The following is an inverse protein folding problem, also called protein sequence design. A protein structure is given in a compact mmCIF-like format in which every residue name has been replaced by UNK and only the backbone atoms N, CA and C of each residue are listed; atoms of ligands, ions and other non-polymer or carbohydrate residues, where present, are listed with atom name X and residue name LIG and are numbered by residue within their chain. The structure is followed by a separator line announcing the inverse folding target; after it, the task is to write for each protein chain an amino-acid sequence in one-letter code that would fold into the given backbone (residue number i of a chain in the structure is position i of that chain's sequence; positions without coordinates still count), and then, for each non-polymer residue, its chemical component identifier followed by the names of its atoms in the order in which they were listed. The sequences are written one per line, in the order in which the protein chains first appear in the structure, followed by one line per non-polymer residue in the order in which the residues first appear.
data_IF_379402320182
#
_entry.id   IF_379402320182
#
_cell.length_a   1.000
_cell.length_b   1.000
_cell.length_c   1.000
_cell.angle_alpha   90.00
_cell.angle_beta   90.00
_cell.angle_gamma   90.00
#
_symmetry.space_group_name_H-M   'P 1'
#
loop_
_entity.id
_entity.type
_entity.pdbx_description
1 polymer ?
#
# COMPACT_ATOMS: atom_id res chain seq x y z
N UNK A 1 19.57 13.53 10.42
CA UNK A 1 18.69 13.88 9.61
C UNK A 1 17.93 13.26 8.92
N UNK A 2 16.43 12.68 8.56
CA UNK A 2 15.73 11.98 7.73
C UNK A 2 16.33 12.02 6.51
N UNK A 3 16.03 11.45 5.39
CA UNK A 3 15.71 11.63 4.27
C UNK A 3 14.81 11.95 3.84
N UNK A 4 15.18 12.89 2.44
CA UNK A 4 14.03 13.59 2.13
C UNK A 4 13.10 12.44 1.64
N UNK A 5 12.04 12.84 1.39
CA UNK A 5 10.86 11.74 0.72
C UNK A 5 10.70 11.83 -0.19
N UNK A 6 11.30 11.09 -1.70
CA UNK A 6 11.10 11.21 -2.77
C UNK A 6 9.47 11.06 -3.54
N UNK A 7 8.85 10.38 -2.62
CA UNK A 7 7.71 9.71 -2.95
C UNK A 7 6.35 9.86 -2.25
N UNK A 8 5.18 10.07 -2.57
CA UNK A 8 3.69 10.21 -1.70
C UNK A 8 2.96 9.77 -2.30
N UNK A 9 2.06 8.63 -1.15
CA UNK A 9 0.92 7.73 -1.31
C UNK A 9 -0.27 8.82 -0.99
N UNK A 10 -1.21 9.19 -2.06
CA UNK A 10 -2.01 9.59 -2.44
C UNK A 10 -3.13 8.80 -2.13
N UNK A 11 -4.10 9.31 -1.52
CA UNK A 11 -5.92 8.99 -1.51
C UNK A 11 -6.73 9.51 -2.26
N UNK A 12 -7.30 9.07 -3.16
CA UNK A 12 -8.00 9.84 -4.26
C UNK A 12 -9.47 9.56 -3.63
N UNK A 13 -10.00 8.94 -2.54
CA UNK A 13 -10.92 9.16 -1.76
C UNK A 13 -10.80 8.64 -0.09
N UNK A 14 -11.60 9.75 0.52
CA UNK A 14 -11.66 9.48 2.00
C UNK A 14 -11.94 8.01 2.20
N UNK A 15 -12.91 6.86 1.66
CA UNK A 15 -13.77 6.32 1.77
C UNK A 15 -13.13 5.35 0.76
N UNK A 16 -13.56 3.87 1.06
CA UNK A 16 -13.37 2.66 0.25
C UNK A 16 -14.39 1.35 -0.19
N UNK A 17 -15.13 1.43 -1.45
CA UNK A 17 -16.23 0.62 -1.15
C UNK A 17 -15.79 -0.98 -0.69
N UNK A 18 -14.39 -1.44 -0.37
CA UNK A 18 -14.35 -2.50 -0.12
C UNK A 18 -13.98 -3.12 1.08
N UNK A 19 -13.67 -1.81 1.96
CA UNK A 19 -13.68 -2.02 3.59
C UNK A 19 -13.03 -3.03 4.02
N UNK A 20 -11.97 -3.20 3.61
CA UNK A 20 -11.11 -4.59 4.39
C UNK A 20 -11.30 -4.43 5.62
N UNK A 21 -11.53 -5.88 6.69
CA UNK A 21 -11.47 -5.72 8.41
C UNK A 21 -9.85 -5.55 8.97
N UNK A 22 -8.87 -5.75 8.08
CA UNK A 22 -7.48 -5.59 8.34
C UNK A 22 -6.87 -4.18 7.40
N UNK A 23 -7.89 -3.49 7.10
CA UNK A 23 -7.03 -2.31 6.53
C UNK A 23 -7.72 -1.05 7.95
N UNK A 24 -5.67 -0.29 7.96
CA UNK A 24 -5.57 0.11 9.10
C UNK A 24 -5.47 2.14 9.03
N UNK A 25 -5.92 2.51 8.07
CA UNK A 25 -5.97 3.66 7.34
C UNK A 25 -6.62 4.28 8.34
N UNK A 26 -6.04 5.75 8.37
CA UNK A 26 -6.32 6.53 9.35
C UNK A 26 -7.08 8.04 8.87
N UNK A 27 -7.79 7.27 7.50
CA UNK A 27 -8.37 8.68 6.68
C UNK A 27 -9.81 8.63 6.95
N UNK A 28 -10.22 9.84 7.14
CA UNK A 28 -11.67 10.51 7.79
C UNK A 28 -12.34 11.51 6.67
N UNK A 29 -12.01 11.25 5.43
CA UNK A 29 -12.86 12.11 4.79
C UNK A 29 -14.26 11.86 3.86
N UNK A 30 -15.14 12.80 3.85
CA UNK A 30 -15.97 12.52 3.16
C UNK A 30 -15.89 12.26 1.45
N UNK A 31 -16.10 11.99 0.53
CA UNK A 31 -15.85 11.40 -0.47
C UNK A 31 -14.70 12.11 -1.43
N UNK A 32 -14.29 11.89 -2.63
CA UNK A 32 -13.50 12.01 -3.60
C UNK A 32 -12.57 13.19 -3.41
N UNK A 33 -11.07 13.01 -3.17
CA UNK A 33 -10.41 13.81 -3.52
C UNK A 33 -10.15 15.38 -4.85
N UNK A 34 -10.53 16.67 -4.47
CA UNK A 34 -10.90 17.72 -5.36
C UNK A 34 -9.77 17.42 -6.23
N UNK A 35 -9.64 18.30 -7.35
CA UNK A 35 -8.75 18.59 -8.36
C UNK A 35 -8.08 20.03 -7.38
N UNK A 36 -8.54 20.70 -6.72
CA UNK A 36 -8.21 21.76 -6.66
C UNK A 36 -7.26 21.48 -5.13
N UNK A 37 -7.85 20.66 -4.04
CA UNK A 37 -7.25 20.20 -3.50
C UNK A 37 -5.86 19.35 -3.41
N UNK A 38 -6.09 18.67 -4.69
CA UNK A 38 -4.61 17.80 -5.57
C UNK A 38 -3.81 18.91 -5.73
N UNK A 39 -4.07 19.71 -7.26
CA UNK A 39 -2.84 20.26 -7.64
C UNK A 39 -2.43 21.41 -6.67
N UNK A 40 -2.99 22.00 -5.25
CA UNK A 40 -2.26 22.35 -3.94
C UNK A 40 -1.58 21.21 -3.90
N UNK A 41 -1.39 20.46 -3.20
CA UNK A 41 -0.79 19.09 -2.52
C UNK A 41 0.66 19.74 -3.98
N UNK A 42 -0.02 18.76 -4.90
CA UNK A 42 1.42 18.71 -5.40
C UNK A 42 2.27 19.58 -5.59
N UNK A 43 1.38 20.83 -5.92
CA UNK A 43 2.55 22.00 -5.66
C UNK A 43 3.62 22.19 -4.08
N UNK A 44 2.72 21.94 -3.05
CA UNK A 44 2.90 21.74 -1.56
C UNK A 44 4.64 20.40 -1.76
N UNK A 45 4.11 19.10 -2.18
CA UNK A 45 4.97 17.82 -2.64
C UNK A 45 6.23 18.23 -3.54
N UNK A 46 6.18 19.04 -4.42
CA UNK A 46 7.59 19.43 -5.20
C UNK A 46 8.19 20.08 -4.48
N UNK A 47 7.87 21.06 -3.79
CA UNK A 47 8.62 21.91 -3.01
C UNK A 47 9.20 21.47 -1.94
N UNK A 48 8.82 20.29 -1.47
CA UNK A 48 9.67 19.18 -0.26
C UNK A 48 11.00 18.25 -1.62
N UNK A 49 10.54 18.36 -2.41
CA UNK A 49 11.63 17.26 -3.16
C UNK A 49 11.07 15.76 -3.63
N UNK A 50 9.67 15.98 -3.45
CA UNK A 50 9.05 14.47 -4.02
C UNK A 50 8.89 14.68 -5.72
N UNK A 51 9.40 13.46 -5.96
CA UNK A 51 9.26 13.12 -7.40
C UNK A 51 8.24 12.74 -8.36
N UNK A 52 7.63 11.71 -7.04
CA UNK A 52 6.72 10.54 -7.33
C UNK A 52 5.71 10.57 -6.54
N UNK A 53 4.66 10.32 -7.30
CA UNK A 53 3.21 10.56 -6.53
C UNK A 53 2.70 8.74 -6.63
N UNK A 54 2.34 7.77 -6.01
CA UNK A 54 1.47 6.91 -6.15
C UNK A 54 -0.34 6.83 -5.88
N UNK A 55 -1.33 6.85 -6.68
CA UNK A 55 -2.61 7.11 -6.69
C UNK A 55 -2.64 5.81 -5.80
N UNK A 56 -3.30 5.90 -4.87
CA UNK A 56 -4.15 4.85 -3.58
C UNK A 56 -5.47 5.13 -3.25
N UNK A 57 -5.97 4.28 -2.44
CA UNK A 57 -6.78 5.34 -1.12
C UNK A 57 -7.69 6.03 -1.56
N UNK A 58 -9.09 5.35 -1.15
CA UNK A 58 -10.35 5.04 -2.52
C UNK A 58 -9.70 3.47 -2.79
N UNK A 59 -10.81 3.25 -3.56
CA UNK A 59 -10.32 2.93 -5.37
C UNK A 59 -9.80 3.68 -6.07
N UNK A 60 -8.94 3.52 -6.80
CA UNK A 60 -8.43 4.95 -7.53
C UNK A 60 -9.36 5.15 -9.15
N UNK A 61 -9.80 3.62 -9.11
CA UNK A 61 -10.30 3.71 -10.76
C UNK A 61 -12.24 4.02 -10.31
N UNK A 62 -12.36 4.33 -9.32
CA UNK A 62 -13.72 4.83 -9.01
C UNK A 62 -13.96 6.65 -8.89
N UNK A 63 -12.83 7.00 -8.87
CA UNK A 63 -12.58 8.56 -9.08
C UNK A 63 -12.99 9.28 -10.39
N UNK A 64 -13.72 9.61 -10.32
CA UNK A 64 -15.07 10.52 -11.77
C UNK A 64 -14.11 11.36 -12.49
N UNK A 65 -13.06 12.13 -11.42
CA UNK A 65 -11.88 12.39 -12.36
C UNK A 65 -10.39 11.89 -12.53
N UNK A 66 -10.38 10.99 -12.62
CA UNK A 66 -9.04 9.65 -12.53
C UNK A 66 -7.85 10.63 -13.63
N UNK A 67 -8.56 10.78 -14.30
CA UNK A 67 -7.36 10.90 -15.78
C UNK A 67 -7.08 12.33 -15.10
N UNK A 68 -7.73 13.01 -15.22
CA UNK A 68 -7.30 14.55 -14.36
C UNK A 68 -6.23 14.71 -13.41
N UNK A 69 -5.98 13.75 -12.34
CA UNK A 69 -5.58 13.50 -11.55
C UNK A 69 -4.01 12.87 -11.64
N UNK A 70 -3.78 11.59 -12.78
CA UNK A 70 -2.81 11.98 -13.73
C UNK A 70 -2.25 12.96 -14.41
N UNK A 71 -2.92 13.28 -15.35
CA UNK A 71 -2.26 14.43 -15.83
C UNK A 71 -1.85 15.60 -15.16
N UNK A 72 -2.89 16.50 -13.95
CA UNK A 72 -1.90 16.87 -13.39
C UNK A 72 -0.56 16.54 -12.51
N UNK A 73 -0.25 15.36 -12.42
CA UNK A 73 0.96 15.15 -11.60
C UNK A 73 1.82 14.83 -12.58
N UNK A 74 2.22 14.94 -14.29
CA UNK A 74 2.89 14.62 -14.75
C UNK A 74 3.10 16.80 -15.05
N UNK A 75 2.37 17.37 -14.78
CA UNK A 75 2.41 18.96 -15.20
C UNK A 75 2.94 19.26 -13.91
N UNK A 76 3.00 18.63 -13.51
CA UNK A 76 4.09 19.13 -12.12
C UNK A 76 5.50 18.31 -12.37
N UNK A 77 5.66 17.16 -13.15
CA UNK A 77 7.03 16.81 -13.70
C UNK A 77 7.46 15.73 -12.43
N UNK A 78 5.98 14.85 -11.95
CA UNK A 78 5.92 13.99 -11.11
C UNK A 78 5.91 12.50 -11.75
N UNK A 79 6.33 11.62 -11.64
CA UNK A 79 6.15 9.90 -11.90
C UNK A 79 5.09 9.65 -11.47
N UNK A 80 3.92 8.97 -11.70
CA UNK A 80 2.42 8.64 -11.35
C UNK A 80 2.42 6.57 -11.06
N UNK A 81 2.31 6.39 -10.14
CA UNK A 81 2.13 4.94 -10.25
C UNK A 81 1.04 4.62 -9.29
N UNK A 82 0.05 3.62 -9.36
CA UNK A 82 -1.14 3.58 -9.03
C UNK A 82 -1.16 2.13 -8.24
N UNK A 83 -1.86 2.10 -7.33
CA UNK A 83 -1.95 0.73 -6.00
C UNK A 83 -3.78 0.91 -6.31
N UNK A 84 -4.01 0.17 -7.07
CA UNK A 84 -5.48 -0.76 -7.17
C UNK A 84 -6.00 -2.16 -6.49
N UNK A 85 -7.41 -2.18 -6.97
CA UNK A 85 -7.43 -3.51 -6.75
C UNK A 85 -8.82 -4.19 -7.77
N UNK A 86 -9.40 -3.24 -8.99
CA UNK A 86 -9.45 -3.19 -10.08
C UNK A 86 -10.35 -4.58 -10.72
N UNK A 87 -11.71 -4.54 -10.01
CA UNK A 87 -12.39 -6.06 -10.22
C UNK A 87 -13.09 -6.25 -11.52
N UNK A 88 -14.03 -4.95 -11.61
CA UNK A 88 -14.66 -5.15 -12.46
C UNK A 88 -14.52 -4.66 -14.01
N UNK A 89 -15.17 -5.07 -15.25
CA UNK A 89 -14.69 -4.75 -16.50
C UNK A 89 -14.50 -2.91 -16.12
N UNK A 90 -15.78 -2.14 -16.10
CA UNK A 90 -15.70 -0.89 -15.73
C UNK A 90 -14.70 -0.23 -14.72
N UNK A 91 -13.79 -0.68 -13.79
CA UNK A 91 -12.46 -0.25 -13.03
C UNK A 91 -11.33 -0.74 -14.15
N UNK A 92 -11.03 -1.73 -14.86
CA UNK A 92 -10.28 -2.18 -15.93
C UNK A 92 -10.10 -1.43 -16.71
N UNK A 93 -11.33 -0.94 -17.49
CA UNK A 93 -11.56 -0.25 -18.29
C UNK A 93 -10.65 1.42 -18.18
N UNK A 94 -11.45 2.15 -16.87
CA UNK A 94 -10.77 3.17 -16.20
C UNK A 94 -8.90 2.98 -15.83
N UNK A 95 -8.58 2.07 -15.91
CA UNK A 95 -7.16 1.95 -15.29
C UNK A 95 -6.25 2.09 -16.82
N UNK A 96 -6.84 1.21 -17.80
CA UNK A 96 -6.50 1.37 -19.09
C UNK A 96 -6.53 2.47 -19.83
N UNK A 97 -7.41 3.13 -19.37
CA UNK A 97 -7.66 5.03 -20.34
C UNK A 97 -6.66 5.68 -19.35
N UNK A 98 -5.72 5.07 -18.87
CA UNK A 98 -4.61 6.01 -17.69
C UNK A 98 -3.08 4.94 -17.98
N UNK A 99 -2.89 3.94 -18.60
CA UNK A 99 -2.02 2.95 -18.44
C UNK A 99 -0.67 3.34 -18.76
N UNK A 100 -0.47 3.84 -20.20
CA UNK A 100 0.46 5.12 -20.56
C UNK A 100 0.82 6.24 -19.88
N UNK A 101 0.07 6.39 -19.00
CA UNK A 101 0.96 7.81 -18.18
C UNK A 101 1.79 7.23 -16.63
N UNK A 102 1.38 6.03 -16.86
CA UNK A 102 1.77 4.88 -15.01
C UNK A 102 3.19 4.19 -15.30
N UNK A 103 4.07 4.69 -14.58
CA UNK A 103 5.13 4.01 -14.82
C UNK A 103 5.07 2.64 -13.88
N UNK A 104 4.26 2.28 -13.04
CA UNK A 104 3.85 0.81 -12.47
C UNK A 104 2.04 1.11 -12.11
N UNK A 105 2.03 -0.25 -12.16
CA UNK A 105 0.64 -0.61 -11.42
C UNK A 105 0.96 -1.68 -10.30
N UNK A 106 0.38 -1.84 -8.76
CA UNK A 106 0.12 -2.52 -8.36
C UNK A 106 -0.96 -3.21 -7.92
N UNK A 107 -1.86 -4.19 -8.41
CA UNK A 107 -2.83 -5.21 -8.11
C UNK A 107 -3.04 -5.82 -6.72
N UNK A 108 -3.69 -5.40 -5.55
CA UNK A 108 -4.06 -6.28 -4.45
C UNK A 108 -5.14 -6.84 -4.81
N UNK A 109 -4.47 -8.28 -4.07
CA UNK A 109 -5.32 -9.17 -4.36
C UNK A 109 -4.81 -10.30 -2.63
N UNK A 110 -6.14 -11.14 -2.42
CA UNK A 110 -5.63 -11.59 -0.81
C UNK A 110 -5.98 -13.05 -1.17
N UNK A 111 -5.22 -13.62 -0.09
CA UNK A 111 -5.72 -15.45 0.09
C UNK A 111 -6.65 -15.74 0.63
N UNK A 112 -7.67 -16.94 0.68
CA UNK A 112 -8.69 -17.27 0.77
C UNK A 112 -8.76 -16.93 2.42
N UNK A 113 -8.09 -17.13 3.02
CA UNK A 113 -7.93 -16.95 4.71
C UNK A 113 -8.02 -15.18 4.89
N UNK A 114 -7.25 -14.44 4.12
CA UNK A 114 -7.33 -12.89 4.37
C UNK A 114 -8.73 -12.59 3.47
N UNK A 115 -9.04 -13.10 2.34
CA UNK A 115 -10.44 -12.77 2.24
C UNK A 115 -11.59 -12.98 3.25
N UNK A 116 -11.38 -13.94 4.01
CA UNK A 116 -12.66 -14.63 5.23
C UNK A 116 -12.31 -13.36 6.32
N UNK A 117 -11.46 -13.58 6.61
CA UNK A 117 -11.53 -12.21 7.43
C UNK A 117 -11.37 -10.61 7.34
N UNK A 118 -10.95 -10.30 6.29
CA UNK A 118 -11.31 -9.32 5.84
C UNK A 118 -12.85 -8.74 5.34
N UNK A 119 -13.43 -9.98 4.81
CA UNK A 119 -14.71 -9.86 3.79
C UNK A 119 -14.34 -9.18 2.50
N UNK A 120 -13.03 -9.66 1.90
CA UNK A 120 -13.03 -8.92 0.71
C UNK A 120 -13.29 -10.27 -0.63
N UNK A 121 -13.26 -9.23 -1.84
CA UNK A 121 -13.39 -10.43 -3.02
C UNK A 121 -12.21 -10.16 -3.73
N UNK A 122 -11.14 -9.80 -3.18
CA UNK A 122 -10.08 -9.32 -4.25
C UNK A 122 -9.27 -10.98 -4.62
N UNK A 123 -9.32 -11.61 -5.60
CA UNK A 123 -8.42 -12.60 -6.05
C UNK A 123 -7.18 -12.88 -6.72
N UNK A 124 -6.52 -13.50 -6.73
CA UNK A 124 -4.81 -13.33 -7.31
C UNK A 124 -5.18 -13.62 -9.18
N UNK A 125 -6.63 -14.37 -9.32
CA UNK A 125 -6.28 -14.63 -10.58
C UNK A 125 -7.66 -13.87 -11.31
N UNK A 126 -8.22 -12.68 -10.50
CA UNK A 126 -8.71 -11.66 -10.82
C UNK A 126 -7.33 -10.32 -11.31
N UNK A 127 -6.56 -10.13 -9.78
CA UNK A 127 -5.31 -9.46 -9.74
C UNK A 127 -4.93 -9.33 -11.59
N UNK A 128 -3.82 -10.75 -11.59
CA UNK A 128 -3.80 -11.53 -12.87
C UNK A 128 -4.55 -11.13 -14.29
N UNK A 129 -5.30 -11.14 -14.70
CA UNK A 129 -6.16 -10.87 -15.52
C UNK A 129 -6.52 -9.47 -15.91
N UNK A 130 -6.18 -8.52 -14.23
CA UNK A 130 -6.47 -6.79 -14.73
C UNK A 130 -4.55 -6.39 -14.69
N UNK A 131 -3.74 -6.82 -14.36
CA UNK A 131 -2.46 -6.78 -15.02
C UNK A 131 -1.94 -7.15 -16.17
N UNK A 132 -2.42 -8.30 -16.81
CA UNK A 132 -2.58 -8.90 -17.89
C UNK A 132 -3.25 -7.84 -19.45
N UNK A 133 -4.36 -7.23 -19.20
CA UNK A 133 -4.98 -6.58 -19.52
C UNK A 133 -4.79 -4.58 -19.81
N UNK A 134 -3.54 -4.58 -19.04
CA UNK A 134 -2.96 -3.32 -19.23
C UNK A 134 -1.55 -3.36 -19.67
N UNK A 135 -1.10 -2.17 -20.62
CA UNK A 135 0.19 -2.25 -20.75
C UNK A 135 0.95 -1.56 -20.34
N UNK A 136 2.23 -1.64 -19.12
CA UNK A 136 2.73 -0.73 -17.76
C UNK A 136 4.33 -0.99 -17.62
N UNK A 137 4.97 -0.24 -17.74
CA UNK A 137 6.90 -0.91 -17.64
C UNK A 137 6.80 -1.84 -16.57
N UNK A 138 5.61 -1.94 -15.74
CA UNK A 138 6.20 -2.63 -14.27
C UNK A 138 4.88 -2.95 -13.59
N UNK A 139 4.48 -4.53 -14.08
CA UNK A 139 3.02 -4.94 -13.21
C UNK A 139 3.74 -5.89 -11.79
N UNK A 140 2.72 -5.24 -10.96
CA UNK A 140 2.97 -6.12 -9.34
C UNK A 140 1.69 -6.26 -9.10
N UNK A 141 1.89 -7.58 -8.61
CA UNK A 141 0.94 -8.22 -7.73
C UNK A 141 1.00 -8.60 -6.29
N UNK A 142 0.24 -7.52 -5.40
CA UNK A 142 0.27 -7.34 -3.84
C UNK A 142 -0.33 -8.37 -3.68
N UNK A 143 -0.26 -9.65 -2.87
CA UNK A 143 -0.51 -10.72 -1.93
C UNK A 143 -0.41 -10.36 -0.81
N UNK A 144 -2.10 -10.08 0.13
CA UNK A 144 -2.13 -9.88 1.11
C UNK A 144 -2.53 -11.57 1.82
N UNK A 145 -1.90 -12.06 2.58
CA UNK A 145 -1.94 -13.60 2.78
C UNK A 145 -1.95 -13.78 4.44
N UNK A 146 -3.25 -14.73 4.52
CA UNK A 146 -2.97 -15.02 5.99
C UNK A 146 -3.71 -16.56 5.64
N UNK A 147 -3.15 -17.37 6.59
CA UNK A 147 -3.97 -19.31 6.43
C UNK A 147 -3.79 -19.61 4.98
N UNK A 148 -2.64 -19.70 4.35
CA UNK A 148 -2.35 -20.32 3.09
C UNK A 148 -1.97 -21.87 3.33
N UNK A 149 -2.81 -23.02 2.50
CA UNK A 149 -2.79 -23.69 2.00
C UNK A 149 -2.13 -24.41 1.36
N UNK A 150 -0.96 -25.48 0.90
CA UNK A 150 -0.57 -25.66 -0.07
C UNK A 150 -1.21 -25.99 -1.79
N UNK A 151 -1.87 -25.73 -1.41
CA UNK A 151 -2.92 -26.24 -2.75
C UNK A 151 -2.74 -24.62 -2.96
N UNK A 152 -3.36 -23.81 -2.43
CA UNK A 152 -3.44 -22.38 -2.37
C UNK A 152 -2.56 -21.42 -3.12
N UNK A 153 -0.85 -21.90 -2.68
CA UNK A 153 -0.09 -21.72 -2.78
C UNK A 153 0.43 -22.04 -4.41
N UNK A 154 0.19 -23.29 -4.68
CA UNK A 154 0.32 -24.16 -5.99
C UNK A 154 -0.73 -23.44 -7.22
N UNK A 155 -1.99 -22.90 -6.49
CA UNK A 155 -2.58 -22.00 -7.45
C UNK A 155 -1.92 -20.78 -7.51
N UNK A 156 -1.85 -20.23 -6.58
CA UNK A 156 -1.15 -18.67 -7.01
C UNK A 156 0.12 -18.76 -7.97
N UNK A 157 1.01 -19.76 -7.29
CA UNK A 157 2.39 -19.73 -8.18
C UNK A 157 1.82 -19.51 -9.61
N UNK A 158 1.32 -20.91 -10.17
CA UNK A 158 0.61 -21.35 -11.57
C UNK A 158 0.24 -20.24 -12.34
N UNK A 159 -0.63 -18.96 -11.54
CA UNK A 159 -1.74 -18.38 -12.24
C UNK A 159 -0.31 -17.21 -12.22
N UNK A 160 0.85 -16.97 -12.11
CA UNK A 160 1.66 -15.54 -12.39
C UNK A 160 2.94 -16.49 -12.65
N UNK A 161 3.41 -17.76 -12.83
CA UNK A 161 4.26 -18.20 -14.05
C UNK A 161 4.34 -17.94 -15.25
N UNK A 162 5.23 -17.35 -15.51
CA UNK A 162 5.81 -17.35 -17.14
C UNK A 162 4.61 -15.71 -17.14
N UNK A 163 4.05 -15.03 -16.36
CA UNK A 163 3.42 -14.13 -16.89
C UNK A 163 4.61 -12.19 -16.62
N UNK A 164 5.63 -12.47 -15.96
CA UNK A 164 5.94 -11.57 -16.06
C UNK A 164 5.56 -10.70 -15.03
N UNK A 165 4.94 -11.03 -13.96
CA UNK A 165 4.09 -10.12 -13.18
C UNK A 165 5.22 -10.09 -11.74
N UNK A 166 5.81 -9.45 -11.04
CA UNK A 166 6.46 -9.10 -10.12
C UNK A 166 5.41 -9.39 -8.85
N UNK A 167 5.59 -10.72 -7.92
CA UNK A 167 4.78 -10.51 -6.70
C UNK A 167 5.56 -10.29 -5.79
N UNK A 168 4.38 -9.21 -5.07
CA UNK A 168 4.72 -8.68 -3.47
C UNK A 168 4.18 -9.43 -2.30
N UNK A 169 4.43 -10.06 -1.27
CA UNK A 169 3.64 -10.52 -0.34
C UNK A 169 3.87 -9.56 0.70
N UNK A 170 2.49 -9.52 1.37
CA UNK A 170 2.46 -8.47 2.75
C UNK A 170 1.72 -9.89 4.02
N UNK A 171 1.96 -10.08 5.20
CA UNK A 171 1.15 -10.51 6.10
C UNK A 171 -0.19 -9.86 6.42
N UNK A 172 -1.02 -10.69 6.72
CA UNK A 172 -2.15 -9.62 7.55
C UNK A 172 -1.44 -10.00 9.13
N UNK A 173 -1.47 -8.58 9.45
CA UNK A 173 -0.89 -8.43 10.74
C UNK A 173 -2.84 -7.72 11.68
N UNK A 174 -2.64 -8.29 12.94
CA UNK A 174 -4.04 -8.01 13.62
C UNK A 174 -3.63 -7.46 14.89
N UNK A 175 -4.23 -5.79 14.98
CA UNK A 175 -3.79 -5.81 16.34
C UNK A 175 -4.89 -6.22 17.39
N UNK A 176 -4.73 -5.87 18.76
CA UNK A 176 -4.88 -6.65 19.83
C UNK A 176 -6.55 -7.36 19.87
N UNK A 177 -7.72 -6.65 19.48
CA UNK A 177 -8.99 -6.35 19.47
C UNK A 177 -8.83 -7.37 18.07
N UNK A 178 -8.05 -7.38 16.73
CA UNK A 178 -8.08 -7.99 16.07
C UNK A 178 -8.27 -10.07 16.24
N UNK A 179 -6.76 -9.81 17.45
CA UNK A 179 -6.62 -11.23 17.87
C UNK A 179 -7.92 -12.03 18.45
N UNK A 180 -7.88 -10.84 19.37
CA UNK A 180 -9.52 -11.26 20.24
C UNK A 180 -10.55 -11.98 19.32
N UNK A 181 -10.96 -10.87 18.82
CA UNK A 181 -11.79 -11.24 17.58
C UNK A 181 -11.70 -12.50 16.51
N UNK A 182 -10.40 -12.96 16.23
CA UNK A 182 -9.92 -14.16 15.88
C UNK A 182 -10.20 -15.08 16.64
N UNK A 183 -10.40 -15.12 17.80
CA UNK A 183 -9.62 -16.13 19.18
C UNK A 183 -8.39 -17.00 19.57
N UNK A 184 -7.42 -16.18 18.75
CA UNK A 184 -6.68 -16.24 19.03
C UNK A 184 -5.22 -15.78 19.70
N UNK A 185 -4.73 -15.91 19.91
CA UNK A 185 -3.44 -15.20 20.60
C UNK A 185 -2.69 -14.99 19.78
N UNK A 186 -1.49 -13.54 20.49
CA UNK A 186 -0.12 -13.15 19.07
C UNK A 186 0.80 -14.37 19.16
N UNK A 187 1.00 -15.83 19.78
CA UNK A 187 1.63 -16.06 19.55
C UNK A 187 1.17 -17.34 18.57
N UNK A 188 0.45 -17.40 18.67
CA UNK A 188 -0.90 -17.80 17.51
C UNK A 188 -0.73 -17.32 16.31
N UNK A 189 -0.86 -16.11 15.94
CA UNK A 189 -0.66 -15.48 14.69
C UNK A 189 0.94 -15.22 14.39
N UNK A 190 1.50 -15.37 15.11
CA UNK A 190 2.68 -15.60 14.87
C UNK A 190 3.52 -16.60 14.24
N UNK A 191 3.08 -18.08 15.07
CA UNK A 191 3.07 -19.60 14.27
C UNK A 191 2.27 -19.72 12.68
N UNK A 192 1.30 -19.18 13.06
CA UNK A 192 0.88 -19.19 11.69
C UNK A 192 1.05 -18.57 10.46
N UNK A 193 1.40 -17.59 10.29
CA UNK A 193 2.37 -16.37 9.96
C UNK A 193 3.96 -17.46 9.27
N UNK A 194 4.49 -17.85 10.30
CA UNK A 194 5.85 -18.18 10.01
C UNK A 194 5.21 -19.60 9.09
N UNK A 195 4.36 -20.37 9.29
CA UNK A 195 4.03 -21.46 8.47
C UNK A 195 3.40 -21.03 7.33
N UNK A 196 2.51 -20.11 7.10
CA UNK A 196 2.05 -19.62 5.71
C UNK A 196 3.32 -19.07 4.83
N UNK A 197 4.31 -18.17 5.37
CA UNK A 197 5.31 -17.74 4.96
C UNK A 197 6.47 -18.95 4.66
N UNK A 198 6.86 -20.53 5.11
CA UNK A 198 7.27 -21.89 4.51
C UNK A 198 6.42 -22.39 3.26
N UNK A 199 5.55 -22.25 3.37
CA UNK A 199 4.16 -22.66 2.75
C UNK A 199 4.46 -21.83 1.46
N UNK A 200 4.47 -20.53 1.66
CA UNK A 200 5.20 -19.55 0.06
C UNK A 200 5.89 -20.01 -0.61
N UNK A 201 7.54 -19.88 0.57
CA UNK A 201 8.46 -20.09 0.26
C UNK A 201 9.01 -21.40 -0.58
N UNK A 202 8.08 -22.20 -0.43
CA UNK A 202 7.97 -23.62 -1.07
C UNK A 202 7.68 -23.11 -3.21
N UNK A 203 7.20 -21.95 -2.91
CA UNK A 203 6.79 -21.44 -4.65
C UNK A 203 7.32 -20.16 -4.76
N UNK A 204 8.08 -19.68 -3.89
CA UNK A 204 8.64 -18.14 -4.12
C UNK A 204 10.02 -17.93 -3.79
N UNK A 205 10.55 -17.39 -4.62
CA UNK A 205 11.93 -17.22 -4.30
C UNK A 205 12.17 -15.96 -3.44
N UNK A 206 11.79 -15.91 -1.79
CA UNK A 206 11.46 -15.09 -1.33
C UNK A 206 13.29 -14.30 -0.85
N UNK A 207 13.33 -12.64 -1.23
CA UNK A 207 14.62 -12.33 -1.18
C UNK A 207 15.11 -12.08 0.53
N UNK A 208 16.23 -12.17 0.55
CA UNK A 208 16.95 -11.49 1.64
C UNK A 208 16.40 -10.49 2.62
N UNK A 209 15.78 -9.54 1.39
CA UNK A 209 15.02 -7.79 2.00
C UNK A 209 13.64 -8.47 2.97
N UNK A 210 13.19 -9.03 2.15
CA UNK A 210 11.37 -10.00 2.38
C UNK A 210 11.67 -10.64 4.26
N UNK A 211 12.64 -11.65 3.84
CA UNK A 211 12.95 -12.30 4.98
C UNK A 211 13.56 -11.07 6.34
N UNK A 212 14.74 -10.51 6.21
CA UNK A 212 14.71 -9.51 7.34
C UNK A 212 13.36 -8.82 7.90
N UNK A 213 12.96 -8.48 6.61
CA UNK A 213 12.10 -7.80 7.04
C UNK A 213 10.44 -8.50 8.05
N UNK A 214 10.49 -9.78 7.52
CA UNK A 214 9.49 -10.79 8.28
C UNK A 214 10.08 -11.00 10.14
N UNK A 215 11.95 -11.06 10.11
CA UNK A 215 12.44 -11.12 10.88
C UNK A 215 12.22 -9.82 12.28
N UNK A 216 11.96 -8.45 11.22
CA UNK A 216 11.69 -7.13 12.10
C UNK A 216 10.49 -7.00 12.57
N UNK A 217 9.40 -7.71 11.78
CA UNK A 217 7.88 -7.55 12.10
C UNK A 217 8.41 -9.16 13.74
N UNK A 218 8.61 -9.64 13.16
CA UNK A 218 8.32 -11.03 14.12
C UNK A 218 8.98 -10.12 15.66
N UNK A 219 10.03 -9.18 15.68
CA UNK A 219 10.49 -8.99 16.66
C UNK A 219 9.47 -7.57 17.53
N UNK A 220 9.02 -6.79 16.26
CA UNK A 220 8.33 -5.82 16.62
C UNK A 220 6.95 -6.44 17.70
N UNK A 221 6.33 -7.38 17.15
CA UNK A 221 5.26 -8.30 17.80
C UNK A 221 5.70 -8.75 19.17
N UNK A 222 7.11 -9.33 19.42
CA UNK A 222 7.02 -10.39 20.33
C UNK A 222 7.65 -9.12 21.56
N UNK A 223 7.87 -7.76 21.37
CA UNK A 223 8.54 -6.81 22.17
C UNK A 223 7.43 -6.00 22.79
N UNK A 224 8.09 -5.80 24.14
CA UNK A 224 6.82 -4.48 24.77
C UNK A 224 7.78 -3.36 24.69
N UNK A 225 8.41 -3.23 23.81
CA UNK A 225 9.23 -1.84 23.54
C UNK A 225 7.92 -1.27 22.29
N UNK A 226 7.76 0.38 23.24
CA UNK A 226 6.34 1.22 22.70
C UNK A 226 7.12 1.91 21.42
N UNK A 227 7.16 1.27 20.38
CA UNK A 227 7.59 1.22 18.77
C UNK A 227 8.47 2.10 18.70
N UNK A 228 9.19 1.74 17.45
CA UNK A 228 10.48 2.89 17.11
C UNK A 228 10.21 3.74 16.10
N UNK A 229 10.69 4.82 15.65
CA UNK A 229 10.69 6.21 14.91
C UNK A 229 10.49 5.63 13.81
N UNK A 230 9.30 6.39 13.21
CA UNK A 230 9.01 6.46 11.53
C UNK A 230 9.94 6.06 10.70
N UNK A 231 10.76 5.42 9.62
CA UNK A 231 11.69 5.85 8.81
C UNK A 231 11.09 5.55 7.20
N UNK A 232 10.18 5.58 6.94
CA UNK A 232 9.56 5.71 5.82
C UNK A 232 9.91 6.56 4.75
N UNK A 233 10.74 5.93 3.53
CA UNK A 233 10.72 7.11 3.03
C UNK A 233 9.83 7.79 1.47
N UNK A 234 8.60 7.60 2.20
CA UNK A 234 7.31 8.08 1.41
C UNK A 234 6.21 8.78 2.47
N UNK A 235 5.74 9.87 1.69
CA UNK A 235 4.44 10.68 2.79
C UNK A 235 3.54 10.16 2.37
N UNK A 236 2.34 10.63 2.72
CA UNK A 236 1.03 10.49 2.77
C UNK A 236 0.21 12.01 2.44
N UNK A 237 -0.86 11.43 1.67
CA UNK A 237 -1.74 12.40 1.27
C UNK A 237 -3.42 12.04 1.48
N UNK A 238 -3.93 12.33 2.08
CA UNK A 238 -5.18 11.99 2.32
C UNK A 238 -5.78 12.57 1.57
N UNK A 239 -7.29 12.42 1.30
CA UNK A 239 -8.46 12.78 0.11
C UNK A 239 -8.94 14.26 0.42
N UNK A 240 -8.56 14.67 2.17
CA UNK A 240 -9.05 16.18 2.46
C UNK A 240 -7.87 17.20 2.46
N UNK A 241 -6.68 16.31 1.76
CA UNK A 241 -5.36 17.59 1.84
C UNK A 241 -4.56 17.51 3.38
N UNK A 242 -4.78 16.31 3.96
CA UNK A 242 -3.56 16.27 4.95
C UNK A 242 -2.23 15.81 4.66
N UNK A 243 -1.08 16.38 4.55
CA UNK A 243 0.40 15.79 4.19
C UNK A 243 0.44 15.15 5.98
N UNK A 244 0.72 13.58 5.72
CA UNK A 244 1.61 13.01 6.67
C UNK A 244 2.45 12.19 6.55
N UNK A 245 3.52 11.56 7.23
CA UNK A 245 4.62 11.08 7.33
C UNK A 245 4.08 9.54 6.96
N UNK A 246 2.81 8.86 7.82
CA UNK A 246 2.13 8.11 7.72
C UNK A 246 1.16 8.20 7.44
N UNK A 247 0.35 6.48 6.90
CA UNK A 247 -0.63 6.66 6.23
C UNK A 247 -1.97 6.14 7.72
N UNK A 248 -1.13 5.66 8.70
CA UNK A 248 -1.81 5.13 10.04
C UNK A 248 -1.34 6.73 10.89
N UNK A 249 -0.91 7.39 10.70
CA UNK A 249 -0.73 8.24 11.93
C UNK A 249 -1.72 8.98 11.76
N UNK A 250 -2.16 10.05 12.81
CA UNK A 250 -3.00 11.16 13.24
C UNK A 250 -2.60 11.67 13.19
N UNK A 251 -1.13 12.13 12.81
CA UNK A 251 -0.76 13.84 12.67
C UNK A 251 -0.67 14.27 11.76
N UNK A 252 -0.93 15.04 11.10
CA UNK A 252 -0.89 16.12 9.71
C UNK A 252 -0.71 17.33 9.85
N UNK A 253 -0.01 17.92 8.29
CA UNK A 253 -0.50 19.17 7.81
C UNK A 253 -1.26 19.34 6.49
N UNK A 254 -1.89 20.55 6.75
CA UNK A 254 -2.97 20.51 5.74
C UNK A 254 -2.09 21.36 4.24
N UNK A 255 -2.33 20.66 3.49
CA UNK A 255 -1.81 21.52 1.84
C UNK A 255 -2.54 23.13 1.98
N UNK A 256 -3.29 23.51 2.43
CA UNK A 256 -3.45 24.69 3.06
C UNK A 256 -2.99 25.58 3.57
N UNK A 257 -1.86 24.95 4.40
CA UNK A 257 -1.23 25.64 5.46
C UNK A 257 0.00 26.51 5.06
N UNK A 258 0.79 27.42 5.56
CA UNK A 258 1.19 28.56 5.08
C UNK A 258 2.32 27.73 4.64
N UNK A 259 3.75 27.67 3.73
CA UNK A 259 4.40 26.91 3.55
C UNK A 259 5.97 26.87 4.47
N UNK A 260 5.95 27.59 5.45
CA UNK A 260 6.96 27.48 6.67
C UNK A 260 5.84 26.32 6.93
N UNK A 261 4.78 26.46 7.36
CA UNK A 261 4.14 25.28 8.57
C UNK A 261 4.53 23.92 8.43
N UNK A 262 3.86 23.88 6.57
CA UNK A 262 4.57 22.59 5.93
C UNK A 262 5.68 22.21 6.20
N UNK A 263 6.91 23.09 5.71
CA UNK A 263 8.65 22.56 6.19
C UNK A 263 8.86 22.54 7.55
N UNK A 264 8.18 23.12 8.48
CA UNK A 264 8.33 22.94 9.51
C UNK A 264 7.91 21.85 10.08
N UNK A 265 6.55 21.28 9.51
CA UNK A 265 6.12 19.75 10.17
C UNK A 265 6.98 18.64 10.01
N UNK A 266 7.48 19.17 7.90
CA UNK A 266 8.51 17.75 7.47
C UNK A 266 9.55 17.87 7.89
N UNK A 267 10.25 18.99 8.37
CA UNK A 267 11.91 18.62 9.39
C UNK A 267 11.39 18.23 10.34
N UNK A 268 10.22 18.82 11.05
CA UNK A 268 10.97 18.41 12.41
C UNK A 268 10.66 16.74 12.65
N UNK A 269 11.44 15.84 13.99
CA UNK A 269 11.41 14.49 14.52
C UNK A 269 9.62 14.21 14.20
N UNK A 270 9.39 12.69 13.53
CA UNK A 270 8.45 11.96 13.79
C UNK A 270 8.11 11.68 14.49
N UNK A 271 6.85 12.33 15.31
CA UNK A 271 6.27 11.62 16.66
C UNK A 271 5.42 9.99 15.98
N UNK A 272 5.12 9.71 14.61
CA UNK A 272 4.75 8.41 14.40
C UNK A 272 5.68 7.49 14.73
N UNK A 273 5.27 6.14 15.44
CA UNK A 273 5.57 5.37 16.02
C UNK A 273 5.70 4.40 14.53
N UNK A 274 6.24 3.50 14.60
CA UNK A 274 6.17 1.86 14.08
C UNK A 274 5.76 1.03 15.00
N UNK A 275 4.63 0.40 14.31
CA UNK A 275 3.90 -0.61 15.07
C UNK A 275 3.68 -1.99 13.73
N UNK A 276 3.87 -3.21 14.01
CA UNK A 276 3.04 -3.83 13.56
C UNK A 276 2.71 -3.81 12.13
N UNK A 277 1.55 -3.29 12.53
CA UNK A 277 0.42 -2.68 11.40
C UNK A 277 1.13 -1.60 10.09
N UNK A 278 2.13 -0.85 10.45
CA UNK A 278 2.68 0.10 9.42
C UNK A 278 3.55 -0.71 9.09
N UNK A 279 4.76 -1.72 9.50
CA UNK A 279 5.59 -2.56 8.84
C UNK A 279 4.96 -2.97 7.36
N UNK A 280 3.94 -3.47 7.41
CA UNK A 280 2.84 -4.08 6.22
C UNK A 280 3.37 -3.01 5.21
N UNK A 281 3.23 -2.08 4.83
CA UNK A 281 2.84 -1.06 3.99
C UNK A 281 4.43 0.00 4.03
N UNK A 282 4.85 0.71 4.48
CA UNK A 282 5.71 1.76 5.10
C UNK A 282 7.28 0.85 4.82
N UNK A 283 7.11 -0.33 3.96
CA UNK A 283 8.75 -1.19 3.82
C UNK A 283 9.81 -0.35 4.12
N UNK A 284 10.62 0.31 4.87
CA UNK A 284 11.95 1.10 4.62
C UNK A 284 12.72 0.89 3.23
N UNK A 285 13.43 1.52 2.64
CA UNK A 285 13.30 1.09 1.42
C UNK A 285 14.39 0.19 1.36
N UNK A 286 14.32 -0.77 1.47
CA UNK A 286 15.11 -2.50 0.69
C UNK A 286 14.90 -2.32 -0.67
N UNK A 287 15.61 -2.07 -1.44
CA UNK A 287 16.31 -1.69 -2.98
C UNK A 287 16.86 -3.03 -2.87
N UNK A 288 15.90 -3.88 -4.19
CA UNK A 288 16.02 -4.90 -4.55
C UNK A 288 14.88 -6.09 -3.64
N UNK A 289 13.80 -6.50 -4.32
CA UNK A 289 13.03 -7.40 -4.28
C UNK A 289 13.58 -8.48 -5.47
N UNK A 290 13.06 -9.72 -5.36
CA UNK A 290 13.92 -10.66 -6.41
C UNK A 290 13.31 -11.23 -7.54
N UNK A 291 13.96 -10.81 -8.31
CA UNK A 291 13.60 -11.61 -9.77
C UNK A 291 13.23 -13.02 -9.89
N UNK A 292 12.15 -13.68 -10.22
CA UNK A 292 12.00 -15.15 -10.44
C UNK A 292 13.08 -15.99 -11.03
#
# INVERSE_FOLDING_TARGET
MSAPARTALVSTAGHCKVACGFCFRADRAHGFLTIDTYTRALSRLKETGVEGVCLTGGEPTHHPQLRQLVRLAHQFGMAVSMVTSARTEAEVMALAAVEHLLTNVTVSADSEGAMALGRTTRTVASAVATLLAVDVPEKVLHLTYLDVAEEEAAQIAGLVAGTGIEVQLSPVLLNEQGLIRAGGSLQDSVKLREADTATLAGRFRLSNAYRSYLDDLRRMQLSDDEGHPCRSATLYMSAGGEIRRCPYGADGVSVQAPRAEIRDFLEAPSKDRVGPDCAAICRPASHACAAA
#
